data_IF_477124526061
#
_entry.id   IF_477124526061
#
_cell.length_a   1.000
_cell.length_b   1.000
_cell.length_c   1.000
_cell.angle_alpha   90.00
_cell.angle_beta   90.00
_cell.angle_gamma   90.00
#
_symmetry.space_group_name_H-M   'P 1'
#
loop_
_entity.id
_entity.type
_entity.pdbx_description
1 polymer ?
#
# COMPACT_ATOMS: atom_id res chain seq x y z
N UNK A 1 -45.62 47.80 -33.85
CA UNK A 1 -44.48 47.33 -34.11
C UNK A 1 -43.82 46.57 -32.67
N UNK A 2 -43.87 45.28 -32.26
CA UNK A 2 -43.06 45.40 -31.33
C UNK A 2 -41.42 44.44 -31.77
N UNK A 3 -40.97 45.60 -31.19
CA UNK A 3 -39.35 44.97 -31.47
C UNK A 3 -38.98 43.64 -30.34
N UNK A 4 -39.16 42.28 -30.46
CA UNK A 4 -38.24 41.07 -29.66
C UNK A 4 -36.95 41.19 -29.51
N UNK A 5 -36.44 40.95 -28.58
CA UNK A 5 -34.73 41.05 -27.85
C UNK A 5 -34.49 39.70 -28.44
N UNK A 6 -33.42 39.59 -29.04
CA UNK A 6 -32.29 38.35 -29.38
C UNK A 6 -31.50 37.94 -28.49
N UNK A 7 -31.41 36.82 -28.23
CA UNK A 7 -30.70 35.60 -27.11
C UNK A 7 -29.23 36.27 -27.28
N UNK A 8 -28.51 36.49 -26.38
CA UNK A 8 -26.77 36.09 -25.95
C UNK A 8 -26.63 34.45 -26.71
N UNK A 9 -25.19 35.26 -27.43
CA UNK A 9 -24.46 34.11 -28.15
C UNK A 9 -24.08 32.65 -26.69
N UNK A 10 -24.11 31.72 -27.56
CA UNK A 10 -23.83 30.42 -26.51
C UNK A 10 -22.72 30.77 -25.55
N UNK A 11 -23.04 29.94 -24.71
CA UNK A 11 -22.12 29.00 -23.71
C UNK A 11 -21.67 27.98 -24.01
N UNK A 12 -20.11 28.29 -24.59
CA UNK A 12 -19.33 27.32 -24.87
C UNK A 12 -19.43 25.44 -24.17
N UNK A 13 -19.66 24.58 -24.49
CA UNK A 13 -19.54 23.52 -24.22
C UNK A 13 -18.53 22.87 -22.88
N UNK A 14 -18.61 23.22 -21.83
CA UNK A 14 -17.54 22.66 -21.27
C UNK A 14 -17.04 21.02 -20.86
N UNK A 15 -16.26 20.43 -21.33
CA UNK A 15 -15.98 19.25 -21.89
C UNK A 15 -16.35 18.28 -20.74
N UNK A 16 -17.57 17.48 -20.77
CA UNK A 16 -18.11 16.06 -19.84
C UNK A 16 -16.34 15.91 -20.07
N UNK A 17 -15.92 15.63 -18.70
CA UNK A 17 -14.74 14.78 -17.92
C UNK A 17 -15.50 13.51 -17.65
N UNK A 18 -15.07 12.88 -18.73
CA UNK A 18 -15.45 11.18 -18.47
C UNK A 18 -14.59 10.02 -17.42
N UNK A 19 -16.25 10.42 -16.46
CA UNK A 19 -16.12 9.67 -15.04
C UNK A 19 -15.89 8.37 -15.37
N UNK A 20 -14.41 8.10 -15.19
CA UNK A 20 -13.81 6.23 -15.20
C UNK A 20 -15.01 5.66 -14.35
N UNK A 21 -15.38 4.37 -14.86
CA UNK A 21 -16.01 3.62 -13.58
C UNK A 21 -15.25 2.91 -12.69
N UNK A 22 -15.86 2.51 -11.23
CA UNK A 22 -15.10 2.16 -10.64
C UNK A 22 -14.31 0.78 -11.54
N UNK A 23 -15.13 0.08 -11.89
CA UNK A 23 -13.63 -1.01 -12.34
C UNK A 23 -12.69 -1.10 -13.27
N UNK A 24 -12.87 0.62 -14.19
CA UNK A 24 -11.31 0.81 -14.73
C UNK A 24 -10.36 1.23 -13.76
N UNK A 25 -10.24 1.81 -12.19
CA UNK A 25 -9.42 2.52 -11.30
C UNK A 25 -8.48 0.75 -10.61
N UNK A 26 -9.81 -0.10 -10.44
CA UNK A 26 -9.31 -1.74 -10.09
C UNK A 26 -8.52 -2.18 -10.87
N UNK A 27 -8.60 -2.24 -12.41
CA UNK A 27 -8.16 -2.92 -13.39
C UNK A 27 -6.68 -1.89 -13.47
N UNK A 28 -6.45 -0.72 -13.62
CA UNK A 28 -5.06 0.26 -13.45
C UNK A 28 -4.53 -0.23 -12.48
N UNK A 29 -5.23 -0.15 -11.11
CA UNK A 29 -4.22 -0.51 -9.59
C UNK A 29 -3.50 -2.13 -10.04
N UNK A 30 -4.17 -2.80 -10.36
CA UNK A 30 -3.93 -4.22 -10.34
C UNK A 30 -2.70 -4.38 -11.38
N UNK A 31 -2.59 -3.69 -12.24
CA UNK A 31 -1.73 -3.46 -13.75
C UNK A 31 -0.76 -3.17 -12.95
N UNK A 32 -0.48 -1.81 -12.67
CA UNK A 32 0.41 -1.13 -12.24
C UNK A 32 1.32 -1.76 -10.71
N UNK A 33 0.24 -2.60 -10.23
CA UNK A 33 1.38 -3.00 -8.80
C UNK A 33 1.91 -4.63 -9.68
N UNK A 34 1.40 -5.31 -10.52
CA UNK A 34 2.18 -6.06 -10.88
C UNK A 34 3.47 -5.81 -11.91
N UNK A 35 3.22 -4.34 -12.73
CA UNK A 35 4.43 -4.20 -13.16
C UNK A 35 5.65 -3.52 -12.41
N UNK A 36 5.10 -2.82 -11.31
CA UNK A 36 6.32 -2.31 -10.19
C UNK A 36 6.31 -3.37 -9.38
N UNK A 37 6.02 -4.72 -9.38
CA UNK A 37 6.38 -5.31 -8.30
C UNK A 37 7.20 -6.69 -9.03
N UNK A 38 6.61 -7.26 -9.82
CA UNK A 38 7.13 -7.87 -10.51
C UNK A 38 8.05 -8.14 -12.28
N UNK A 39 9.42 -8.38 -11.95
CA UNK A 39 10.14 -8.64 -13.62
C UNK A 39 8.99 -9.08 -14.55
N UNK A 40 8.92 -9.08 -15.62
CA UNK A 40 8.16 -9.23 -16.47
C UNK A 40 8.60 -10.54 -17.05
N UNK A 41 10.13 -10.66 -17.12
CA UNK A 41 10.75 -12.04 -17.28
C UNK A 41 10.52 -12.75 -16.57
N UNK A 42 10.62 -12.49 -15.35
CA UNK A 42 9.97 -13.76 -14.55
C UNK A 42 8.78 -14.56 -14.33
N UNK A 43 7.80 -13.03 -15.12
CA UNK A 43 6.30 -13.55 -15.29
C UNK A 43 6.05 -14.86 -16.88
N UNK A 44 6.99 -14.04 -17.68
CA UNK A 44 6.87 -15.08 -18.77
C UNK A 44 7.77 -16.08 -18.57
N UNK A 45 8.84 -16.31 -18.05
CA UNK A 45 9.64 -17.43 -17.47
C UNK A 45 8.32 -18.32 -16.61
N UNK A 46 7.25 -18.04 -15.48
CA UNK A 46 6.83 -18.95 -14.86
C UNK A 46 5.45 -19.34 -15.39
N UNK A 47 4.94 -18.94 -16.86
CA UNK A 47 3.95 -19.45 -17.94
C UNK A 47 4.31 -20.16 -18.74
N UNK A 48 5.97 -20.11 -19.46
CA UNK A 48 6.52 -20.54 -20.41
C UNK A 48 7.02 -22.28 -20.20
N UNK A 49 7.75 -22.21 -19.04
CA UNK A 49 8.63 -22.87 -18.46
C UNK A 49 10.22 -22.36 -18.93
N UNK A 50 9.99 -21.50 -19.16
CA UNK A 50 11.56 -21.18 -20.01
C UNK A 50 12.42 -20.33 -19.06
N UNK A 51 13.75 -20.87 -18.52
CA UNK A 51 14.71 -19.82 -17.77
C UNK A 51 14.21 -18.44 -17.93
N UNK A 52 14.68 -17.55 -16.90
CA UNK A 52 14.89 -16.33 -17.00
C UNK A 52 16.02 -15.96 -17.75
N UNK A 53 17.26 -16.84 -17.58
CA UNK A 53 18.49 -16.54 -18.15
C UNK A 53 18.38 -16.88 -19.79
N UNK A 54 17.82 -17.79 -20.20
CA UNK A 54 17.09 -17.72 -21.76
C UNK A 54 16.23 -16.69 -22.46
N UNK A 55 15.51 -16.11 -21.51
CA UNK A 55 14.78 -15.25 -21.89
C UNK A 55 15.68 -13.99 -22.17
N UNK A 56 16.04 -13.49 -20.97
CA UNK A 56 17.35 -12.18 -21.04
C UNK A 56 18.01 -12.79 -22.37
N UNK A 57 18.59 -13.44 -22.21
CA UNK A 57 19.45 -13.33 -23.62
C UNK A 57 18.66 -13.30 -24.70
N UNK A 58 17.98 -14.10 -25.09
CA UNK A 58 17.01 -13.46 -26.60
C UNK A 58 16.38 -12.35 -26.52
N UNK A 59 16.22 -11.46 -25.73
CA UNK A 59 16.12 -9.79 -25.29
C UNK A 59 17.31 -8.91 -25.83
N UNK A 60 18.51 -9.96 -25.73
CA UNK A 60 19.84 -9.31 -25.76
C UNK A 60 20.27 -9.51 -27.21
N UNK A 61 19.63 -10.52 -27.82
CA UNK A 61 19.70 -11.60 -29.09
C UNK A 61 18.39 -11.66 -30.07
N UNK A 62 17.58 -10.54 -30.12
CA UNK A 62 16.54 -10.91 -30.36
C UNK A 62 16.12 -12.13 -31.96
N UNK A 63 17.00 -12.10 -33.02
CA UNK A 63 17.55 -13.19 -33.72
C UNK A 63 17.23 -14.39 -34.04
N UNK A 64 18.15 -14.70 -32.42
CA UNK A 64 18.17 -15.86 -31.64
C UNK A 64 17.05 -16.67 -30.97
N UNK A 65 15.94 -16.83 -31.50
CA UNK A 65 14.60 -17.24 -30.89
C UNK A 65 14.28 -18.81 -30.66
N UNK A 66 13.73 -18.59 -29.87
CA UNK A 66 13.66 -20.24 -28.73
C UNK A 66 12.32 -20.38 -29.27
N UNK A 67 12.54 -21.54 -29.29
CA UNK A 67 11.27 -22.67 -29.43
C UNK A 67 9.93 -22.55 -28.58
N UNK A 68 9.20 -22.21 -28.59
CA UNK A 68 7.68 -22.04 -28.23
C UNK A 68 7.45 -23.55 -27.86
N UNK A 69 7.19 -23.68 -26.65
CA UNK A 69 7.34 -24.65 -25.14
C UNK A 69 5.74 -24.90 -25.34
N UNK A 70 4.22 -24.36 -25.60
CA UNK A 70 3.02 -24.11 -25.56
C UNK A 70 2.52 -24.62 -26.68
N UNK A 71 3.45 -25.17 -27.56
CA UNK A 71 2.62 -26.27 -29.11
C UNK A 71 4.24 -27.02 -29.63
N UNK A 72 3.80 -27.67 -30.55
CA UNK A 72 4.99 -28.93 -31.40
C UNK A 72 5.68 -27.77 -32.31
N UNK A 73 6.72 -26.84 -31.83
CA UNK A 73 7.63 -26.22 -32.14
C UNK A 73 8.78 -26.23 -33.35
N UNK A 74 8.53 -27.01 -34.02
CA UNK A 74 9.66 -27.55 -35.08
C UNK A 74 11.43 -26.62 -35.16
N UNK A 75 10.83 -25.73 -35.37
CA UNK A 75 11.64 -24.37 -35.76
C UNK A 75 11.77 -23.29 -34.52
N UNK A 76 12.71 -22.80 -34.47
CA UNK A 76 12.31 -21.61 -33.28
C UNK A 76 12.07 -20.35 -33.48
N UNK A 77 10.72 -20.19 -32.54
CA UNK A 77 9.77 -18.67 -33.16
C UNK A 77 9.42 -17.73 -32.49
N UNK A 78 9.84 -18.08 -31.42
CA UNK A 78 9.17 -17.24 -29.84
C UNK A 78 10.31 -16.44 -29.66
N UNK A 79 10.17 -15.24 -29.84
CA UNK A 79 10.89 -13.45 -29.40
C UNK A 79 10.66 -13.10 -28.24
N UNK A 80 11.33 -12.54 -27.80
CA UNK A 80 11.23 -11.11 -26.34
C UNK A 80 12.02 -10.01 -27.08
N UNK A 81 11.25 -8.62 -26.85
CA UNK A 81 12.11 -7.36 -27.29
C UNK A 81 11.30 -6.69 -26.16
N UNK A 82 11.73 -5.48 -25.98
CA UNK A 82 11.16 -4.42 -25.22
C UNK A 82 11.09 -3.22 -26.04
N UNK A 83 9.75 -2.85 -25.63
CA UNK A 83 9.60 -1.40 -26.28
C UNK A 83 8.82 -0.43 -25.31
N UNK A 84 10.14 0.51 -25.60
CA UNK A 84 9.75 1.30 -23.78
C UNK A 84 9.96 0.47 -22.29
N UNK A 85 9.05 0.58 -21.71
CA UNK A 85 8.75 -0.21 -20.53
C UNK A 85 8.23 -1.84 -20.47
N UNK A 86 7.68 -1.84 -21.90
CA UNK A 86 6.89 -3.35 -21.63
C UNK A 86 7.71 -4.18 -22.65
N UNK A 87 7.88 -5.64 -22.06
CA UNK A 87 8.26 -6.86 -22.65
C UNK A 87 7.47 -7.43 -23.55
N UNK A 88 7.51 -7.72 -24.70
CA UNK A 88 6.47 -7.70 -25.82
C UNK A 88 7.35 -9.47 -26.33
N UNK A 89 6.40 -10.53 -25.87
CA UNK A 89 6.70 -11.76 -27.15
C UNK A 89 5.56 -11.53 -27.84
N UNK A 90 6.57 -12.58 -28.75
CA UNK A 90 6.40 -13.11 -30.48
C UNK A 90 6.52 -14.19 -31.35
N UNK A 91 5.49 -14.44 -31.19
CA UNK A 91 5.69 -16.36 -31.74
C UNK A 91 5.31 -15.71 -33.31
N UNK A 92 6.76 -16.22 -34.14
CA UNK A 92 6.70 -15.90 -35.25
C UNK A 92 6.06 -17.11 -36.30
N UNK A 93 5.93 -18.11 -36.11
CA UNK A 93 5.53 -19.61 -36.14
C UNK A 93 3.84 -19.71 -36.21
N UNK A 94 3.14 -19.00 -35.27
CA UNK A 94 1.99 -18.61 -35.11
C UNK A 94 1.76 -16.91 -35.06
N UNK A 95 0.83 -16.55 -36.12
CA UNK A 95 1.23 -14.85 -36.07
C UNK A 95 -0.10 -14.60 -35.12
N UNK A 96 -0.96 -15.53 -34.64
CA UNK A 96 -1.41 -15.15 -33.44
C UNK A 96 -1.08 -14.66 -32.25
N UNK A 97 0.05 -14.95 -32.15
CA UNK A 97 0.99 -14.88 -30.59
C UNK A 97 1.87 -13.98 -30.62
N UNK A 98 0.87 -12.36 -30.59
CA UNK A 98 1.51 -11.23 -30.03
C UNK A 98 1.28 -10.77 -28.70
N UNK A 99 1.78 -10.04 -27.76
CA UNK A 99 0.84 -9.22 -26.44
C UNK A 99 2.75 -9.44 -25.44
N UNK A 100 2.54 -8.03 -24.61
CA UNK A 100 2.50 -8.27 -23.48
C UNK A 100 2.07 -9.45 -22.20
N UNK A 101 2.56 -9.14 -21.28
CA UNK A 101 2.42 -10.14 -20.41
C UNK A 101 1.34 -10.51 -20.23
N UNK A 102 0.21 -9.62 -19.77
CA UNK A 102 -1.40 -9.75 -19.77
C UNK A 102 -1.82 -9.98 -20.85
N UNK A 103 -1.68 -9.89 -21.88
CA UNK A 103 -2.60 -10.29 -23.48
C UNK A 103 -2.01 -11.96 -23.43
N UNK A 104 -0.57 -12.33 -23.42
CA UNK A 104 -0.22 -13.24 -23.45
C UNK A 104 -1.15 -14.28 -22.63
N UNK A 105 -0.54 -14.07 -21.45
CA UNK A 105 -1.10 -14.52 -20.22
C UNK A 105 -2.64 -15.10 -20.38
N UNK A 106 -3.43 -13.98 -20.69
CA UNK A 106 -4.73 -14.27 -20.83
C UNK A 106 -4.82 -14.79 -22.14
N UNK A 107 -3.81 -15.67 -22.70
CA UNK A 107 -4.18 -16.01 -24.11
C UNK A 107 -3.65 -17.73 -23.75
N UNK A 108 -2.95 -17.60 -22.71
CA UNK A 108 -2.63 -19.13 -22.11
C UNK A 108 -3.52 -19.74 -21.35
N UNK A 109 -3.94 -18.77 -20.44
CA UNK A 109 -5.48 -19.46 -19.54
C UNK A 109 -6.53 -19.10 -20.16
N UNK A 110 -6.75 -18.57 -21.19
CA UNK A 110 -8.02 -18.99 -21.98
C UNK A 110 -9.21 -17.68 -21.33
N UNK A 111 -8.25 -16.28 -21.49
CA UNK A 111 -9.13 -15.22 -20.87
C UNK A 111 -8.68 -14.11 -21.18
N UNK A 112 -9.96 -12.99 -21.37
CA UNK A 112 -10.21 -11.98 -22.61
C UNK A 112 -9.31 -10.65 -21.61
N UNK A 113 -8.20 -10.31 -21.66
CA UNK A 113 -7.42 -9.10 -21.43
C UNK A 113 -8.45 -8.02 -21.38
N UNK A 114 -8.69 -7.61 -22.29
CA UNK A 114 -9.58 -6.72 -23.07
C UNK A 114 -10.77 -6.40 -22.15
N UNK A 115 -11.33 -7.58 -21.21
CA UNK A 115 -12.63 -7.35 -20.25
C UNK A 115 -12.02 -7.05 -19.19
N UNK A 116 -12.89 -6.04 -17.66
CA UNK A 116 -12.40 -6.21 -16.47
C UNK A 116 -12.78 -7.52 -16.12
N UNK A 117 -13.29 -7.79 -15.85
CA UNK A 117 -13.34 -9.51 -15.21
C UNK A 117 -12.26 -10.36 -15.82
N UNK A 118 -12.10 -10.51 -17.24
CA UNK A 118 -10.89 -11.24 -17.38
C UNK A 118 -9.60 -10.37 -16.94
N UNK A 119 -9.54 -9.49 -16.96
CA UNK A 119 -8.23 -8.94 -16.84
C UNK A 119 -7.93 -9.02 -15.34
N UNK A 120 -9.26 -8.77 -14.41
CA UNK A 120 -8.86 -9.23 -13.10
C UNK A 120 -8.55 -10.77 -12.90
N UNK A 121 -9.04 -11.56 -13.66
CA UNK A 121 -8.91 -12.88 -13.27
C UNK A 121 -6.88 -13.01 -13.93
N UNK A 122 -6.44 -12.64 -14.90
CA UNK A 122 -5.58 -12.78 -15.13
C UNK A 122 -4.42 -12.56 -14.17
N UNK A 123 -4.73 -11.17 -13.58
CA UNK A 123 -3.82 -10.72 -12.61
C UNK A 123 -3.84 -11.37 -11.65
N UNK A 124 -4.95 -11.87 -11.11
CA UNK A 124 -4.93 -13.17 -9.63
C UNK A 124 -4.08 -14.10 -10.26
N UNK A 125 -4.42 -14.56 -11.34
CA UNK A 125 -3.34 -15.82 -11.46
C UNK A 125 -2.24 -15.57 -11.60
N UNK A 126 -1.42 -14.23 -12.02
CA UNK A 126 -0.43 -13.90 -11.77
C UNK A 126 0.33 -13.68 -10.64
N UNK A 127 -0.46 -12.94 -9.52
CA UNK A 127 0.13 -12.89 -8.37
C UNK A 127 -0.21 -14.46 -7.95
N UNK A 128 -0.76 -14.86 -8.38
CA UNK A 128 -0.93 -16.52 -7.64
C UNK A 128 0.19 -17.35 -8.16
N UNK A 129 0.62 -17.33 -9.11
CA UNK A 129 1.76 -18.38 -10.44
C UNK A 129 3.24 -17.40 -9.31
N UNK A 130 3.12 -16.40 -9.20
CA UNK A 130 4.47 -15.77 -9.04
C UNK A 130 4.69 -15.45 -7.18
N UNK A 131 3.77 -15.89 -6.28
CA UNK A 131 3.61 -15.40 -5.42
C UNK A 131 5.26 -15.49 -4.17
N UNK A 132 6.01 -16.85 -4.81
CA UNK A 132 7.30 -16.62 -4.40
C UNK A 132 7.80 -15.82 -4.37
N UNK A 133 7.81 -14.69 -5.77
CA UNK A 133 8.61 -14.06 -6.16
C UNK A 133 8.51 -12.60 -5.88
N UNK A 134 7.17 -12.67 -5.61
CA UNK A 134 6.38 -11.08 -5.22
C UNK A 134 7.35 -11.20 -3.84
N UNK A 135 7.38 -12.56 -2.95
CA UNK A 135 7.78 -12.40 -1.80
C UNK A 135 9.40 -11.92 -1.29
N UNK A 136 10.19 -12.67 -2.45
CA UNK A 136 11.24 -12.50 -2.79
C UNK A 136 11.94 -10.96 -3.64
N UNK A 137 11.11 -10.39 -3.96
CA UNK A 137 11.34 -9.67 -4.95
C UNK A 137 10.76 -8.37 -4.09
N UNK A 138 9.51 -8.33 -3.07
CA UNK A 138 9.63 -7.07 -2.23
C UNK A 138 10.94 -7.34 -0.93
N UNK A 139 11.58 -8.16 -1.05
CA UNK A 139 12.63 -8.23 0.21
C UNK A 139 13.98 -7.79 -0.87
N UNK A 140 14.14 -7.99 -2.06
CA UNK A 140 15.37 -7.99 -2.75
C UNK A 140 15.01 -6.55 -3.55
N UNK A 141 13.77 -6.29 -3.66
CA UNK A 141 14.05 -4.16 -4.26
C UNK A 141 14.20 -3.72 -3.00
N UNK A 142 13.95 -4.22 -1.90
CA UNK A 142 13.92 -3.30 -0.82
C UNK A 142 16.04 -3.64 -0.26
N UNK A 143 16.14 -5.23 -0.58
CA UNK A 143 17.34 -5.31 -0.35
C UNK A 143 18.14 -4.44 -1.37
N UNK A 144 18.18 -4.57 -2.68
CA UNK A 144 18.57 -3.80 -3.79
C UNK A 144 19.09 -2.22 -3.67
N UNK A 145 17.61 -1.64 -3.19
CA UNK A 145 17.37 0.20 -2.89
C UNK A 145 17.81 0.20 -1.36
N UNK A 146 17.84 -0.92 -0.43
CA UNK A 146 18.15 -1.08 0.73
C UNK A 146 19.77 -1.31 1.01
N UNK A 147 20.16 -2.13 -0.08
CA UNK A 147 21.92 -1.97 0.15
C UNK A 147 22.59 -1.24 -0.38
N UNK A 148 21.90 -0.38 -1.22
CA UNK A 148 22.67 0.58 -1.77
C UNK A 148 22.62 2.28 -0.35
N UNK A 149 21.38 1.94 0.33
CA UNK A 149 20.62 2.83 1.68
C UNK A 149 21.19 2.61 2.71
N UNK A 150 21.50 1.21 3.23
CA UNK A 150 21.26 0.51 4.76
C UNK A 150 22.28 -0.78 4.89
N UNK A 151 23.37 -0.57 5.02
CA UNK A 151 23.44 -1.28 6.08
C UNK A 151 23.49 -0.75 7.83
N UNK A 152 22.73 -1.43 8.48
CA UNK A 152 22.41 -1.02 9.46
C UNK A 152 21.43 1.06 9.62
N UNK A 153 20.98 1.01 9.41
CA UNK A 153 20.58 2.51 9.55
C UNK A 153 20.02 2.78 10.91
N UNK A 154 20.96 3.23 11.89
CA UNK A 154 20.74 3.92 13.13
C UNK A 154 20.14 5.35 13.16
N UNK A 155 18.86 5.90 14.01
CA UNK A 155 18.77 6.67 14.27
C UNK A 155 18.99 7.29 15.56
N UNK A 156 19.37 7.79 15.46
CA UNK A 156 19.56 8.72 16.93
C UNK A 156 18.87 10.19 16.80
N UNK A 157 18.12 10.92 17.50
CA UNK A 157 17.77 12.14 17.41
C UNK A 157 17.65 13.08 19.04
N UNK A 158 17.68 14.30 19.06
CA UNK A 158 17.85 14.88 20.39
C UNK A 158 16.09 15.76 20.18
N UNK A 159 15.73 15.20 21.19
CA UNK A 159 14.23 15.82 21.59
C UNK A 159 13.99 17.02 22.49
N UNK A 160 12.79 18.10 22.11
CA UNK A 160 12.55 18.87 22.11
C UNK A 160 11.49 19.17 23.38
N UNK A 161 11.21 20.37 23.91
CA UNK A 161 9.63 20.13 24.47
C UNK A 161 8.86 20.52 23.74
N UNK A 162 7.54 19.83 23.95
CA UNK A 162 6.54 20.22 22.66
C UNK A 162 6.12 21.75 22.81
N UNK A 163 5.73 22.93 21.78
CA UNK A 163 5.37 24.36 22.20
C UNK A 163 4.16 24.32 20.83
N UNK A 164 3.38 25.71 21.14
CA UNK A 164 2.22 25.56 20.55
C UNK A 164 1.62 25.55 18.98
N UNK A 165 2.72 25.13 18.02
CA UNK A 165 2.27 24.57 17.11
C UNK A 165 2.34 23.08 17.18
N UNK A 166 3.50 22.34 17.49
CA UNK A 166 3.17 20.99 17.68
C UNK A 166 1.83 20.39 18.18
N UNK A 167 1.36 20.93 19.73
CA UNK A 167 0.14 21.17 19.57
C UNK A 167 -1.36 21.22 18.67
N UNK A 168 -0.88 22.43 18.39
CA UNK A 168 -2.33 22.65 17.12
C UNK A 168 -2.11 21.89 15.90
N UNK A 169 -0.57 21.55 15.70
CA UNK A 169 -1.11 20.24 14.51
C UNK A 169 -1.42 19.29 14.93
N UNK A 170 -1.43 18.28 15.96
CA UNK A 170 -1.65 17.01 16.51
C UNK A 170 -3.15 17.42 16.94
N UNK A 171 -3.91 18.89 17.66
CA UNK A 171 -4.94 18.72 18.16
C UNK A 171 -6.33 18.66 16.74
N UNK A 172 -5.36 18.58 15.63
CA UNK A 172 -6.15 18.94 14.64
C UNK A 172 -6.92 17.23 13.96
N UNK A 173 -6.26 16.57 14.39
CA UNK A 173 -6.10 15.33 14.33
C UNK A 173 -6.62 14.49 15.17
N UNK A 174 -7.21 15.61 16.58
CA UNK A 174 -8.00 14.80 17.84
C UNK A 174 -7.03 14.03 19.21
N UNK A 175 -5.94 14.07 18.65
CA UNK A 175 -4.85 14.07 19.68
C UNK A 175 -4.69 14.66 20.98
N UNK A 176 -4.44 14.05 22.13
CA UNK A 176 -4.73 14.94 23.32
C UNK A 176 -3.30 15.14 23.45
N UNK A 177 -3.02 16.23 24.19
CA UNK A 177 -1.81 17.08 24.71
C UNK A 177 -1.12 15.10 25.54
N UNK A 178 -1.54 15.20 26.69
CA UNK A 178 -1.08 13.43 27.24
C UNK A 178 -0.36 12.82 26.14
N UNK A 179 -1.27 12.26 25.15
CA UNK A 179 -1.19 11.30 24.46
C UNK A 179 0.00 11.87 23.05
N UNK A 180 0.48 12.98 23.31
CA UNK A 180 1.59 13.37 22.17
C UNK A 180 2.65 13.35 23.19
N UNK A 181 2.47 13.54 24.32
CA UNK A 181 3.15 13.69 25.49
C UNK A 181 4.03 12.04 25.70
N UNK A 182 3.35 11.53 25.60
CA UNK A 182 3.80 10.07 25.62
C UNK A 182 4.11 8.85 24.60
N UNK A 183 3.31 8.98 23.23
CA UNK A 183 3.66 8.26 22.45
C UNK A 183 4.53 9.07 21.20
N UNK A 184 4.84 9.95 21.48
CA UNK A 184 5.66 10.96 20.26
C UNK A 184 6.93 11.92 20.75
N UNK A 185 7.94 11.44 20.08
CA UNK A 185 9.23 11.82 20.82
C UNK A 185 9.24 13.52 19.59
N UNK A 186 9.13 14.26 19.52
CA UNK A 186 9.04 15.80 19.44
C UNK A 186 10.75 16.45 19.20
N UNK A 187 11.18 16.56 18.10
CA UNK A 187 12.77 16.45 18.09
C UNK A 187 13.15 17.82 17.42
N UNK A 188 14.58 18.39 17.96
CA UNK A 188 15.17 18.83 17.64
C UNK A 188 16.32 18.93 16.21
N UNK A 189 17.02 17.68 16.88
CA UNK A 189 18.00 16.90 15.48
C UNK A 189 17.86 15.54 15.56
N UNK A 190 18.35 15.32 14.23
CA UNK A 190 18.67 13.65 14.22
C UNK A 190 19.99 13.48 13.84
N UNK A 191 20.43 12.06 13.41
CA UNK A 191 21.51 11.62 13.23
C UNK A 191 21.25 10.34 12.21
N UNK A 192 21.99 10.02 11.10
CA UNK A 192 21.22 8.84 10.64
C UNK A 192 23.02 8.24 10.48
N UNK A 193 22.78 7.25 11.38
CA UNK A 193 24.35 6.29 11.47
C UNK A 193 25.31 7.66 12.39
N UNK A 194 26.82 7.54 11.90
CA UNK A 194 27.60 8.41 12.43
C UNK A 194 26.96 10.27 11.88
N UNK A 195 26.45 9.88 11.18
CA UNK A 195 26.35 11.51 10.47
C UNK A 195 25.45 12.32 10.78
N UNK A 196 25.64 13.27 11.36
CA UNK A 196 24.83 14.41 11.71
C UNK A 196 23.98 15.15 10.27
N UNK A 197 23.12 14.99 10.49
CA UNK A 197 21.75 15.72 9.76
C UNK A 197 22.10 17.14 9.76
N UNK A 198 21.48 17.87 8.69
CA UNK A 198 21.65 19.40 8.57
C UNK A 198 20.49 19.69 9.03
N UNK A 199 19.42 19.15 9.33
CA UNK A 199 18.00 19.13 10.03
C UNK A 199 18.46 19.44 11.65
N UNK A 200 17.80 21.03 11.35
CA UNK A 200 17.20 21.35 12.75
C UNK A 200 15.88 21.61 13.08
N UNK A 201 15.05 21.69 14.32
CA UNK A 201 14.10 21.97 13.94
C UNK A 201 13.88 23.66 14.19
N UNK A 202 12.31 23.43 12.59
CA UNK A 202 11.60 24.89 12.15
C UNK A 202 10.17 24.52 12.39
N UNK A 203 9.72 25.89 12.69
CA UNK A 203 8.06 26.08 12.70
C UNK A 203 7.54 25.41 11.38
N UNK A 204 8.30 25.82 10.26
CA UNK A 204 8.25 25.22 8.62
C UNK A 204 8.06 23.89 8.30
N UNK A 205 9.04 23.33 9.15
CA UNK A 205 9.63 21.44 9.13
C UNK A 205 9.77 21.16 9.96
N UNK A 206 8.43 20.55 11.22
CA UNK A 206 8.69 19.89 12.18
C UNK A 206 9.01 18.53 11.72
N UNK A 207 10.00 17.75 12.62
CA UNK A 207 9.83 16.09 12.91
C UNK A 207 9.30 15.75 13.95
N UNK A 208 8.81 14.51 13.55
CA UNK A 208 8.03 13.83 14.74
C UNK A 208 8.62 12.24 14.86
N UNK A 209 9.32 11.17 16.03
CA UNK A 209 9.60 10.40 15.78
C UNK A 209 8.49 9.18 16.60
N UNK A 210 7.88 8.29 15.82
CA UNK A 210 7.81 6.94 16.75
C UNK A 210 8.21 5.77 17.15
N UNK A 211 8.28 5.21 18.39
CA UNK A 211 9.33 4.47 18.71
C UNK A 211 8.28 3.26 18.08
N UNK A 212 8.60 2.60 16.85
CA UNK A 212 7.72 1.43 16.04
C UNK A 212 8.42 -0.07 16.61
N UNK A 213 8.85 -0.02 17.02
CA UNK A 213 9.45 -1.87 17.55
C UNK A 213 11.10 -0.91 18.64
N UNK A 214 11.56 -2.23 19.48
CA UNK A 214 12.55 -1.91 20.04
C UNK A 214 13.59 -1.39 19.47
N UNK A 215 14.08 -0.45 19.53
CA UNK A 215 15.11 0.49 19.17
C UNK A 215 15.06 1.01 17.51
N UNK A 216 13.63 0.42 16.90
CA UNK A 216 13.27 1.30 16.05
C UNK A 216 12.50 2.40 15.83
N UNK A 217 13.26 3.09 15.24
CA UNK A 217 11.96 4.54 14.92
C UNK A 217 11.43 4.51 13.74
N UNK A 218 10.58 5.82 13.55
CA UNK A 218 10.11 6.16 12.42
C UNK A 218 9.93 7.61 12.25
N UNK A 219 10.80 8.17 11.88
CA UNK A 219 10.35 10.07 11.63
C UNK A 219 9.76 9.83 11.04
N UNK A 220 8.59 11.15 11.17
CA UNK A 220 7.77 11.83 10.60
C UNK A 220 7.70 13.07 10.10
N UNK A 221 7.98 13.62 9.15
CA UNK A 221 8.02 14.74 8.81
C UNK A 221 6.28 15.53 7.75
N UNK A 222 5.50 16.14 8.57
CA UNK A 222 4.22 16.20 8.25
C UNK A 222 4.20 17.21 7.02
N UNK A 223 4.72 18.86 7.07
CA UNK A 223 5.28 19.42 6.48
C UNK A 223 5.63 19.71 4.71
N UNK A 224 6.39 18.49 4.76
CA UNK A 224 6.86 18.36 3.48
C UNK A 224 6.28 17.92 2.26
N UNK A 225 6.43 18.21 1.32
CA UNK A 225 5.90 17.91 0.00
C UNK A 225 5.75 16.53 -0.46
N UNK A 226 4.59 15.89 -1.38
CA UNK A 226 4.72 14.54 -2.11
C UNK A 226 6.19 14.05 -2.45
N UNK A 227 6.72 14.83 -3.05
CA UNK A 227 8.16 14.83 -3.76
C UNK A 227 9.04 14.99 -3.13
N UNK A 228 8.95 15.28 -1.62
CA UNK A 228 10.02 15.34 -0.30
C UNK A 228 9.83 13.98 0.68
N UNK A 229 11.01 13.82 1.23
CA UNK A 229 10.72 12.56 2.03
C UNK A 229 10.04 13.12 3.71
N UNK A 230 8.98 12.17 3.36
CA UNK A 230 7.90 12.14 4.62
C UNK A 230 8.30 11.54 6.02
N UNK A 231 9.03 10.35 5.60
CA UNK A 231 9.02 9.24 6.70
C UNK A 231 10.72 9.06 6.38
N UNK A 232 11.38 8.87 7.58
CA UNK A 232 12.52 8.12 7.60
C UNK A 232 12.70 6.72 8.39
N UNK A 233 12.70 5.80 8.54
CA UNK A 233 12.60 4.70 9.32
C UNK A 233 13.97 3.17 8.93
N UNK A 234 14.24 2.96 10.60
CA UNK A 234 15.28 1.97 10.46
C UNK A 234 14.26 0.74 10.62
N UNK A 235 12.63 0.64 10.75
CA UNK A 235 12.51 -0.55 11.09
C UNK A 235 11.98 -1.29 9.88
N UNK A 236 12.43 -2.50 9.51
CA UNK A 236 12.46 -3.52 8.72
C UNK A 236 11.14 -4.50 8.85
N UNK A 237 10.38 -4.65 10.03
CA UNK A 237 9.21 -5.36 10.13
C UNK A 237 8.56 -4.86 9.44
N UNK A 238 7.16 -5.43 8.84
CA UNK A 238 6.53 -5.33 8.23
C UNK A 238 5.19 -4.60 8.84
N UNK A 239 5.29 -4.88 10.35
CA UNK A 239 4.25 -4.58 11.65
C UNK A 239 4.74 -3.46 11.97
N UNK A 240 4.63 -2.92 13.20
CA UNK A 240 5.04 -1.75 13.88
C UNK A 240 4.47 -2.32 15.06
N UNK A 241 5.05 -1.98 16.05
CA UNK A 241 4.58 -1.96 17.45
C UNK A 241 4.19 -3.67 18.15
N UNK A 242 5.30 -4.57 17.26
CA UNK A 242 5.10 -5.99 17.55
C UNK A 242 5.37 -6.02 19.40
N UNK A 243 6.38 -5.12 19.74
CA UNK A 243 6.69 -5.37 21.58
C UNK A 243 5.54 -5.81 21.95
N UNK A 244 4.12 -4.93 21.48
CA UNK A 244 3.13 -4.46 21.99
C UNK A 244 2.22 -5.61 22.51
N UNK A 245 2.44 -6.58 21.70
CA UNK A 245 1.69 -8.07 21.61
C UNK A 245 1.13 -8.48 22.50
N UNK A 246 0.54 -8.65 23.37
CA UNK A 246 -0.13 -9.25 24.55
C UNK A 246 -1.36 -10.09 24.43
N UNK A 247 -1.62 -11.39 25.02
CA UNK A 247 -3.33 -11.75 24.98
C UNK A 247 -4.26 -11.06 25.21
N UNK A 248 -5.05 -10.58 23.75
CA UNK A 248 -6.47 -10.00 24.12
C UNK A 248 -7.18 -10.21 23.31
N UNK A 249 -8.89 -9.83 23.33
CA UNK A 249 -9.71 -10.93 22.67
C UNK A 249 -9.67 -10.43 21.25
N UNK A 250 -9.25 -8.76 20.45
CA UNK A 250 -9.59 -8.58 19.54
C UNK A 250 -7.97 -8.08 19.04
N UNK A 251 -7.59 -8.23 17.53
CA UNK A 251 -6.29 -7.44 17.14
C UNK A 251 -7.09 -6.79 15.84
N UNK A 252 -6.73 -6.06 15.70
CA UNK A 252 -6.96 -4.80 14.45
C UNK A 252 -5.86 -4.21 13.80
N UNK A 253 -5.41 -4.88 12.54
CA UNK A 253 -4.38 -3.99 11.83
C UNK A 253 -4.99 -2.98 11.43
N UNK A 254 -3.84 -1.89 11.71
CA UNK A 254 -4.40 -0.32 10.92
C UNK A 254 -3.08 0.26 9.74
N UNK A 255 -3.45 1.19 9.42
CA UNK A 255 -2.41 1.90 8.60
C UNK A 255 -1.41 2.55 9.28
N UNK A 256 -1.85 3.17 10.47
CA UNK A 256 -1.07 4.57 10.57
C UNK A 256 -0.36 4.43 11.91
N UNK A 257 0.53 4.87 12.66
CA UNK A 257 0.53 5.07 14.03
C UNK A 257 -0.23 6.37 14.49
N UNK A 258 -0.70 7.34 13.52
CA UNK A 258 -1.74 8.13 13.98
C UNK A 258 -2.55 7.96 14.51
N UNK A 259 -3.37 6.45 13.85
CA UNK A 259 -4.39 6.60 13.50
C UNK A 259 -4.54 5.54 14.84
N UNK A 260 -3.57 4.56 15.26
CA UNK A 260 -3.22 4.28 16.58
C UNK A 260 -3.42 4.54 17.44
N UNK A 261 -2.55 6.26 17.57
CA UNK A 261 -2.84 7.02 18.73
C UNK A 261 -4.28 7.32 19.22
N UNK A 262 -4.84 7.93 17.88
CA UNK A 262 -6.69 8.25 17.82
C UNK A 262 -7.72 6.75 18.26
N UNK A 263 -7.16 5.48 17.94
CA UNK A 263 -8.33 4.54 18.18
C UNK A 263 -7.68 4.37 19.85
N UNK A 264 -6.63 4.15 19.93
CA UNK A 264 -6.32 3.79 21.35
C UNK A 264 -7.07 5.02 22.42
N UNK A 265 -6.75 6.30 22.41
CA UNK A 265 -7.30 7.45 22.95
C UNK A 265 -8.69 7.21 22.91
N UNK A 266 -9.71 6.95 21.79
CA UNK A 266 -10.80 6.50 22.00
C UNK A 266 -10.93 5.34 22.87
N UNK A 267 -10.46 4.30 22.68
CA UNK A 267 -10.84 3.14 23.57
C UNK A 267 -10.41 3.59 25.07
N UNK A 268 -9.43 4.14 25.39
CA UNK A 268 -9.20 4.28 26.87
C UNK A 268 -10.68 5.40 27.28
N UNK A 269 -11.06 6.60 26.21
CA UNK A 269 -11.81 7.40 26.69
C UNK A 269 -13.51 6.84 26.93
N UNK A 270 -13.72 5.17 25.87
CA UNK A 270 -14.51 4.32 26.49
C UNK A 270 -14.60 3.37 27.15
N UNK A 271 -13.58 3.08 28.11
CA UNK A 271 -13.21 2.31 28.58
C UNK A 271 -13.01 0.90 28.26
N UNK A 272 -12.33 0.88 26.84
CA UNK A 272 -12.36 -0.15 26.30
C UNK A 272 -10.58 -0.88 26.00
N UNK A 273 -10.56 -1.99 26.62
CA UNK A 273 -8.61 -2.24 26.83
C UNK A 273 -8.51 -3.61 26.43
N UNK A 274 -9.57 -4.76 25.56
CA UNK A 274 -9.48 -5.67 24.85
C UNK A 274 -9.69 -5.51 23.17
N UNK A 275 -8.99 -4.58 22.74
CA UNK A 275 -8.93 -4.48 21.36
C UNK A 275 -7.01 -3.59 21.11
N UNK A 276 -6.26 -4.82 20.47
CA UNK A 276 -4.93 -4.05 20.37
C UNK A 276 -5.30 -3.67 18.91
N UNK A 277 -4.21 -2.72 18.82
CA UNK A 277 -4.27 -1.79 17.30
C UNK A 277 -3.10 -1.97 16.93
N UNK A 278 -2.38 -2.90 16.00
CA UNK A 278 -1.34 -2.90 15.54
C UNK A 278 -1.13 -2.18 13.94
N UNK A 279 -0.21 -1.19 13.67
CA UNK A 279 -0.08 -0.52 12.56
C UNK A 279 0.97 -1.95 11.94
N UNK A 280 0.46 -1.82 10.54
CA UNK A 280 0.98 -1.91 9.56
C UNK A 280 2.07 -1.04 9.02
N UNK A 281 3.43 -1.21 8.60
CA UNK A 281 4.14 -0.43 8.05
C UNK A 281 4.26 0.36 6.54
N UNK A 282 2.98 -0.35 5.85
CA UNK A 282 2.78 0.31 4.75
C UNK A 282 1.45 -0.83 4.06
N UNK A 283 0.37 0.14 3.24
CA UNK A 283 -0.79 -0.55 2.80
C UNK A 283 -0.03 -1.55 1.97
N UNK A 284 0.93 -1.36 1.39
CA UNK A 284 1.38 -2.65 0.24
C UNK A 284 1.90 -3.88 1.02
N UNK A 285 1.98 -3.73 1.90
CA UNK A 285 2.38 -4.79 2.45
C UNK A 285 1.83 -6.28 2.64
N UNK A 286 2.57 -7.09 1.74
CA UNK A 286 2.45 -8.58 1.88
C UNK A 286 2.68 -8.95 3.18
N UNK A 287 1.93 -9.19 3.77
CA UNK A 287 1.93 -9.71 5.48
C UNK A 287 1.84 -11.47 5.57
N UNK A 288 3.35 -11.44 6.29
CA UNK A 288 4.27 -12.95 6.03
C UNK A 288 2.91 -13.71 6.71
N UNK A 289 3.19 -15.29 6.75
CA UNK A 289 2.12 -16.02 7.00
C UNK A 289 2.95 -16.63 8.57
N UNK A 290 3.96 -16.16 8.94
CA UNK A 290 4.43 -16.08 10.29
C UNK A 290 4.17 -15.38 11.31
N UNK A 291 3.62 -14.45 10.73
CA UNK A 291 3.71 -13.02 11.45
C UNK A 291 2.11 -12.58 11.32
N UNK A 292 1.15 -13.19 10.61
CA UNK A 292 0.12 -13.58 10.69
C UNK A 292 -0.73 -14.78 11.39
N UNK A 293 -0.16 -16.07 11.94
CA UNK A 293 0.38 -16.47 12.58
C UNK A 293 0.56 -16.27 14.17
N UNK A 294 1.34 -15.44 14.27
CA UNK A 294 1.54 -14.87 15.35
C UNK A 294 0.75 -13.56 15.99
N UNK A 295 -0.07 -13.04 15.25
CA UNK A 295 -0.91 -12.08 15.08
C UNK A 295 -2.00 -12.50 16.28
N UNK A 296 -2.86 -13.80 15.59
CA UNK A 296 -4.02 -14.84 15.71
C UNK A 296 -3.69 -15.49 16.60
N UNK A 297 -2.54 -16.05 17.01
CA UNK A 297 -2.27 -16.37 18.09
C UNK A 297 -2.46 -15.96 19.49
N UNK A 298 -1.72 -14.64 19.65
CA UNK A 298 -2.26 -13.35 20.47
C UNK A 298 -3.83 -12.64 20.48
N UNK A 299 -4.33 -13.26 19.61
CA UNK A 299 -5.96 -12.98 19.21
C UNK A 299 -6.70 -14.19 20.31
N UNK A 300 -7.50 -13.41 21.41
CA UNK A 300 -8.26 -15.09 22.18
C UNK A 300 -9.73 -15.07 21.09
N UNK A 301 -10.29 -13.73 20.31
CA UNK A 301 -11.06 -14.52 19.03
C UNK A 301 -10.79 -15.49 17.98
N UNK A 302 -9.51 -15.50 18.18
CA UNK A 302 -8.93 -16.11 16.68
C UNK A 302 -8.59 -15.19 15.30
N UNK A 303 -9.55 -13.94 15.37
CA UNK A 303 -10.12 -13.28 14.16
C UNK A 303 -9.10 -11.92 14.23
N UNK A 304 -8.57 -11.77 13.03
CA UNK A 304 -7.77 -10.32 12.88
C UNK A 304 -8.58 -9.82 11.45
N UNK A 305 -9.10 -8.59 11.98
CA UNK A 305 -9.36 -7.13 11.76
C UNK A 305 -8.27 -5.95 10.88
N UNK A 306 -8.88 -5.77 10.14
CA UNK A 306 -8.33 -4.97 9.17
C UNK A 306 -9.04 -3.39 8.64
N UNK A 307 -8.47 -2.76 9.14
CA UNK A 307 -8.81 -0.92 9.31
C UNK A 307 -7.83 -0.20 8.78
N UNK A 308 -7.84 -0.04 7.46
CA UNK A 308 -6.94 0.35 6.25
C UNK A 308 -7.96 1.44 5.39
N UNK A 309 -6.94 2.88 4.91
CA UNK A 309 -7.81 3.75 4.46
C UNK A 309 -8.76 2.91 3.27
N UNK A 310 -9.83 4.09 2.69
CA UNK A 310 -10.92 3.47 1.97
C UNK A 310 -10.52 4.84 1.06
N UNK A 311 -9.40 4.85 0.11
CA UNK A 311 -8.84 4.84 -0.56
C UNK A 311 -8.71 3.72 -1.96
N UNK A 312 -7.90 3.42 -3.03
CA UNK A 312 -8.39 1.99 -3.79
C UNK A 312 -7.14 0.96 -2.91
N UNK A 313 -5.86 2.00 -2.96
CA UNK A 313 -4.93 0.99 -2.29
C UNK A 313 -4.75 0.32 -0.61
N UNK A 314 -5.65 1.08 -0.16
CA UNK A 314 -6.29 0.36 1.65
C UNK A 314 -7.39 -0.55 1.14
N UNK A 315 -7.94 -0.21 0.23
CA UNK A 315 -9.26 -1.43 -0.22
C UNK A 315 -8.99 -2.21 -0.31
N UNK A 316 -7.80 -2.24 -1.37
CA UNK A 316 -7.10 -3.69 -2.42
C UNK A 316 -6.27 -4.30 -1.36
N UNK A 317 -5.71 -3.51 -0.39
CA UNK A 317 -5.01 -4.42 0.80
C UNK A 317 -5.85 -4.81 1.61
N UNK A 318 -6.63 -4.47 2.69
CA UNK A 318 -7.85 -5.32 2.92
C UNK A 318 -8.53 -6.56 2.34
N UNK A 319 -8.56 -6.13 1.17
CA UNK A 319 -9.34 -7.86 0.32
C UNK A 319 -8.06 -8.36 0.20
N UNK A 320 -7.00 -8.52 -0.44
CA UNK A 320 -5.86 -8.99 -0.22
C UNK A 320 -6.01 -9.95 0.97
N UNK A 321 -6.05 -9.11 1.98
CA UNK A 321 -5.64 -9.87 3.64
C UNK A 321 -6.86 -11.21 3.65
N UNK A 322 -8.10 -10.55 3.54
CA UNK A 322 -9.09 -11.12 3.54
C UNK A 322 -8.91 -12.63 2.77
N UNK A 323 -8.78 -12.88 1.23
CA UNK A 323 -8.48 -13.65 0.40
C UNK A 323 -7.04 -14.67 0.85
N UNK A 324 -6.09 -13.70 1.23
CA UNK A 324 -5.14 -14.87 1.86
C UNK A 324 -4.93 -15.47 3.57
N UNK A 325 -5.51 -14.94 4.58
CA UNK A 325 -5.85 -15.22 5.65
C UNK A 325 -7.17 -14.76 6.25
N UNK A 326 -8.15 -14.80 5.91
CA UNK A 326 -9.86 -14.38 6.42
C UNK A 326 -10.13 -13.61 6.89
N UNK A 327 -8.98 -12.37 7.12
CA UNK A 327 -9.25 -11.26 8.01
C UNK A 327 -10.63 -10.49 7.58
N UNK A 328 -10.76 -9.75 8.53
CA UNK A 328 -12.34 -9.01 8.39
C UNK A 328 -11.78 -7.51 8.60
N UNK A 329 -12.67 -6.86 6.87
CA UNK A 329 -12.09 -5.61 6.80
C UNK A 329 -13.24 -4.53 7.60
N UNK A 330 -12.70 -3.15 7.95
CA UNK A 330 -13.53 -2.73 8.80
C UNK A 330 -13.41 -1.03 7.56
N UNK A 331 -14.18 -0.55 6.94
CA UNK A 331 -14.27 0.83 6.36
C UNK A 331 -14.41 1.59 7.12
N UNK A 332 -13.38 2.34 7.90
CA UNK A 332 -14.30 3.41 9.12
C UNK A 332 -14.44 4.42 8.36
N UNK A 333 -14.08 4.61 7.07
CA UNK A 333 -14.68 6.30 6.53
C UNK A 333 -15.38 5.92 5.03
N UNK A 334 -15.75 4.95 5.03
CA UNK A 334 -16.81 4.75 4.01
C UNK A 334 -18.25 6.00 4.49
N UNK A 335 -18.51 6.42 3.23
CA UNK A 335 -19.63 7.48 3.37
C UNK A 335 -19.16 8.41 3.84
N UNK A 336 -17.91 9.20 4.05
CA UNK A 336 -16.79 10.06 4.31
C UNK A 336 -16.06 10.72 3.00
N UNK A 337 -15.31 11.96 3.05
CA UNK A 337 -14.77 11.96 2.09
C UNK A 337 -13.52 12.04 2.60
N UNK A 338 -13.22 11.99 3.72
CA UNK A 338 -11.77 11.49 4.20
C UNK A 338 -11.83 10.14 3.95
N UNK A 339 -10.30 9.88 3.86
CA UNK A 339 -9.85 8.69 3.35
C UNK A 339 -9.22 7.86 4.71
N UNK A 340 -8.86 8.66 5.84
CA UNK A 340 -8.42 7.82 7.32
C UNK A 340 -8.75 8.31 8.24
N UNK A 341 -9.54 7.99 9.38
CA UNK A 341 -9.66 7.80 10.70
C UNK A 341 -9.30 9.41 11.07
N UNK A 342 -8.06 9.74 11.20
CA UNK A 342 -7.25 10.76 11.52
C UNK A 342 -7.75 12.32 10.60
N UNK A 343 -7.74 11.53 9.26
CA UNK A 343 -8.39 12.81 8.11
C UNK A 343 -9.47 13.24 8.22
N UNK A 344 -10.75 12.09 9.45
CA UNK A 344 -11.93 12.06 9.79
C UNK A 344 -12.23 12.78 10.47
N UNK A 345 -11.38 13.28 11.48
CA UNK A 345 -11.45 13.91 12.43
C UNK A 345 -10.40 15.38 12.11
N UNK A 346 -10.51 15.76 11.27
CA UNK A 346 -9.81 17.16 11.08
C UNK A 346 -11.29 17.92 9.77
N UNK A 347 -11.72 16.81 9.36
CA UNK A 347 -12.63 17.79 8.31
C UNK A 347 -14.13 16.95 8.90
N UNK A 348 -14.30 16.70 9.98
CA UNK A 348 -15.61 16.26 10.57
C UNK A 348 -15.82 16.97 12.01
N UNK A 349 -14.33 17.35 13.13
CA UNK A 349 -14.39 16.90 14.32
C UNK A 349 -14.52 15.39 15.28
N UNK A 350 -13.55 15.84 16.09
CA UNK A 350 -13.54 14.56 17.12
C UNK A 350 -14.67 13.90 17.85
N UNK A 351 -15.27 14.57 17.62
CA UNK A 351 -16.85 14.37 18.48
C UNK A 351 -17.62 13.03 17.58
N UNK A 352 -17.10 13.25 16.31
CA UNK A 352 -18.37 12.55 14.97
C UNK A 352 -17.94 11.59 14.85
N UNK A 353 -15.85 11.88 14.57
CA UNK A 353 -14.93 10.47 14.83
C UNK A 353 -15.73 9.04 16.00
N UNK A 354 -15.49 10.03 17.56
CA UNK A 354 -15.48 9.11 18.31
C UNK A 354 -17.03 8.17 18.52
N UNK A 355 -18.04 9.09 18.22
CA UNK A 355 -19.42 8.36 17.98
C UNK A 355 -19.01 7.44 16.78
N UNK A 356 -18.74 7.64 15.45
CA UNK A 356 -18.33 6.64 15.09
C UNK A 356 -17.92 5.69 15.25
N UNK A 357 -17.01 5.37 16.33
CA UNK A 357 -16.28 4.33 16.33
C UNK A 357 -16.90 3.12 17.03
N UNK A 358 -18.18 3.59 17.23
CA UNK A 358 -19.41 3.16 18.26
C UNK A 358 -19.70 1.81 16.65
N UNK A 359 -19.25 2.13 15.54
CA UNK A 359 -19.89 1.14 14.33
C UNK A 359 -18.36 0.61 14.09
N UNK A 360 -17.14 0.84 14.78
CA UNK A 360 -16.11 -0.34 14.13
C UNK A 360 -16.48 -1.69 15.40
N UNK A 361 -16.95 -1.19 16.61
CA UNK A 361 -17.26 -1.83 18.28
C UNK A 361 -18.01 -2.72 17.92
N UNK A 362 -19.17 -2.30 17.15
CA UNK A 362 -20.44 -3.65 16.69
C UNK A 362 -19.86 -4.37 15.31
N UNK A 363 -18.98 -3.85 14.41
CA UNK A 363 -18.19 -5.04 13.83
C UNK A 363 -17.18 -6.08 14.81
N UNK A 364 -16.62 -5.56 15.52
CA UNK A 364 -15.48 -6.24 16.15
C UNK A 364 -16.26 -7.31 17.15
N UNK A 365 -17.12 -6.80 17.90
CA UNK A 365 -17.82 -8.03 18.75
C UNK A 365 -18.78 -8.85 18.30
N UNK A 366 -19.61 -7.83 17.37
CA UNK A 366 -21.07 -9.13 16.67
C UNK A 366 -20.66 -9.05 15.52
N UNK A 367 -19.66 -8.78 14.33
CA UNK A 367 -19.46 -9.39 12.97
C UNK A 367 -20.91 -8.60 12.51
N UNK A 368 -21.19 -7.38 12.62
CA UNK A 368 -22.16 -6.77 11.82
C UNK A 368 -21.68 -5.42 11.51
#
# INVERSE_FOLDING_TARGET
>A
MGVQPTPPPGSGALGEAQQRSPASYTTDYMRDFILNTLDQVTIFSKYFGIPEDVIRFNISSPNDRIRNPLRNDKHPSLSFKYYGDKLICRDFGDGRFRGDIFEVVGYIINKNCKTSEGFVYICNDIILRCSDKIVTNIEFNRTEQEHIKNQNLEITFDVRKPNKLDYIYWEQYGIKKSNLNTKVFIVDRYRLNEWQTPYRYSGTDPCYVYNVNPNKYKLYFPKRLKSQTKFITNNRCPIECLHQLKPTNYIALIKGYKDKILFEQICDEKGINDILFIPAASETIVLPTDIYKLLVSYSLSGKLFTIFDTDAAGINAAHILQGRYNTIPIYFTNNYKSKDPSDMVKDYGYRKVFQHFDNVLKKIYYGD
#
